data_IF_141626294768
#
_entry.id   IF_141626294768
#
_cell.length_a   1.000
_cell.length_b   1.000
_cell.length_c   1.000
_cell.angle_alpha   90.00
_cell.angle_beta   90.00
_cell.angle_gamma   90.00
#
_symmetry.space_group_name_H-M   'P 1'
#
loop_
_entity.id
_entity.type
_entity.pdbx_description
1 polymer ?
#
# COMPACT_ATOMS: atom_id res chain seq x y z
N UNK A 1 -9.49 -29.97 -32.91
CA UNK A 1 -10.72 -28.75 -32.13
C UNK A 1 -11.38 -28.91 -30.95
N UNK A 2 -11.33 -30.08 -30.25
CA UNK A 2 -12.24 -30.04 -29.28
C UNK A 2 -12.03 -29.67 -27.91
N UNK A 3 -10.85 -29.78 -27.69
CA UNK A 3 -9.82 -29.32 -26.72
C UNK A 3 -9.48 -28.30 -25.69
N UNK A 4 -9.59 -26.78 -27.48
CA UNK A 4 -9.56 -25.72 -26.85
C UNK A 4 -11.15 -25.29 -26.76
N UNK A 5 -12.21 -25.75 -27.39
CA UNK A 5 -13.57 -25.29 -27.03
C UNK A 5 -14.12 -25.44 -25.69
N UNK A 6 -13.51 -26.40 -24.71
CA UNK A 6 -13.62 -26.93 -23.75
C UNK A 6 -12.90 -25.96 -22.52
N UNK A 7 -11.91 -25.19 -23.31
CA UNK A 7 -11.72 -24.18 -22.50
C UNK A 7 -11.94 -23.12 -22.58
N UNK A 8 -12.20 -22.54 -23.95
CA UNK A 8 -13.23 -21.46 -24.11
C UNK A 8 -14.35 -21.39 -23.16
N UNK A 9 -14.72 -22.09 -22.70
CA UNK A 9 -16.33 -22.20 -21.87
C UNK A 9 -15.80 -21.22 -20.40
N UNK A 10 -13.99 -21.31 -19.89
CA UNK A 10 -14.32 -20.57 -19.31
C UNK A 10 -13.35 -19.31 -19.32
N UNK A 11 -13.22 -19.30 -20.41
CA UNK A 11 -12.63 -17.82 -20.91
C UNK A 11 -13.81 -16.76 -20.73
N UNK A 12 -14.99 -17.03 -20.51
CA UNK A 12 -16.04 -16.31 -20.45
C UNK A 12 -16.26 -15.75 -18.89
N UNK A 13 -15.49 -16.06 -17.78
CA UNK A 13 -15.14 -15.84 -16.56
C UNK A 13 -14.96 -14.38 -16.54
N UNK A 14 -16.11 -13.52 -16.93
CA UNK A 14 -15.42 -12.12 -16.93
C UNK A 14 -15.21 -11.68 -15.53
N UNK A 15 -14.18 -10.85 -14.86
CA UNK A 15 -14.44 -10.27 -13.66
C UNK A 15 -15.63 -9.13 -14.49
N UNK A 16 -16.04 -8.95 -12.81
CA UNK A 16 -17.17 -7.81 -12.87
C UNK A 16 -16.97 -6.85 -11.89
N UNK A 17 -15.92 -7.11 -10.93
CA UNK A 17 -15.41 -5.95 -9.77
C UNK A 17 -14.16 -5.91 -9.73
N UNK A 18 -13.94 -4.42 -9.50
CA UNK A 18 -12.60 -3.52 -9.01
C UNK A 18 -11.76 -4.43 -7.86
N UNK A 19 -12.46 -4.66 -7.29
CA UNK A 19 -11.68 -5.30 -6.11
C UNK A 19 -12.19 -7.36 -6.14
N UNK A 20 -10.76 -8.05 -6.61
CA UNK A 20 -10.66 -9.48 -6.61
C UNK A 20 -9.87 -10.18 -5.08
N UNK A 21 -10.95 -10.78 -4.45
CA UNK A 21 -10.38 -11.11 -3.07
C UNK A 21 -10.61 -12.67 -3.02
N UNK A 22 -11.05 -13.73 -4.55
CA UNK A 22 -10.76 -15.13 -4.39
C UNK A 22 -9.61 -15.64 -4.61
N UNK A 23 -8.53 -15.28 -4.56
CA UNK A 23 -7.22 -16.11 -3.93
C UNK A 23 -6.80 -15.67 -2.71
N UNK A 24 -7.20 -15.22 -1.73
CA UNK A 24 -6.90 -15.17 -0.46
C UNK A 24 -6.73 -16.37 0.25
N UNK A 25 -8.31 -17.34 0.16
CA UNK A 25 -8.47 -18.53 0.66
C UNK A 25 -7.42 -19.40 0.23
N UNK A 26 -6.91 -19.11 -1.00
CA UNK A 26 -5.42 -20.20 -1.53
C UNK A 26 -4.36 -19.62 -0.79
N UNK A 27 -4.06 -18.24 -1.09
CA UNK A 27 -3.23 -17.55 0.16
C UNK A 27 -2.57 -18.08 1.36
N UNK A 28 -4.03 -18.10 2.11
CA UNK A 28 -3.90 -18.14 3.45
C UNK A 28 -3.76 -19.40 3.52
N UNK A 29 -4.08 -20.77 2.49
CA UNK A 29 -3.57 -22.21 2.18
C UNK A 29 -2.07 -22.34 2.42
N UNK A 30 -1.96 -21.56 1.62
CA UNK A 30 -0.33 -21.61 0.97
C UNK A 30 0.69 -21.57 2.26
N UNK A 31 0.27 -20.15 2.99
CA UNK A 31 0.90 -19.99 4.15
C UNK A 31 1.13 -21.08 5.19
N UNK A 32 0.10 -21.96 5.40
CA UNK A 32 -0.17 -23.07 6.40
C UNK A 32 0.79 -24.00 5.67
N UNK A 33 0.90 -24.80 4.41
CA UNK A 33 1.21 -25.23 3.41
C UNK A 33 3.20 -24.85 3.09
N UNK A 34 3.46 -23.53 3.44
CA UNK A 34 4.98 -23.40 3.70
C UNK A 34 5.69 -23.55 4.81
N UNK A 35 4.62 -23.40 5.83
CA UNK A 35 5.66 -23.48 7.37
C UNK A 35 5.84 -25.02 7.59
N UNK A 36 5.21 -25.65 7.24
CA UNK A 36 5.64 -27.07 6.89
C UNK A 36 6.80 -27.43 6.79
N UNK A 37 6.48 -27.08 5.24
CA UNK A 37 7.34 -27.38 3.73
C UNK A 37 7.33 -25.38 3.06
N UNK A 38 9.38 -25.28 3.30
CA UNK A 38 9.23 -24.42 2.64
C UNK A 38 9.46 -24.64 1.08
N UNK A 39 10.17 -25.96 0.81
CA UNK A 39 10.70 -25.97 -0.70
C UNK A 39 9.02 -26.20 -1.49
N UNK A 40 7.56 -25.70 -0.86
CA UNK A 40 6.75 -26.12 -2.06
C UNK A 40 6.49 -24.25 -2.35
N UNK A 41 7.41 -23.22 -2.33
CA UNK A 41 7.61 -22.22 -3.00
C UNK A 41 7.89 -22.66 -4.96
N UNK A 42 8.51 -23.93 -4.42
CA UNK A 42 8.66 -24.06 -6.19
C UNK A 42 7.50 -24.59 -6.85
N UNK A 43 7.11 -24.88 -5.99
CA UNK A 43 5.75 -25.72 -6.58
C UNK A 43 4.63 -25.46 -7.17
N UNK A 44 3.72 -25.37 -5.51
CA UNK A 44 2.42 -24.86 -5.19
C UNK A 44 1.99 -23.09 -4.93
N UNK A 45 3.47 -22.49 -5.03
CA UNK A 45 3.77 -21.63 -4.63
C UNK A 45 3.82 -20.61 -6.36
N UNK A 46 4.75 -21.41 -7.33
CA UNK A 46 5.12 -21.46 -8.64
C UNK A 46 3.38 -21.56 -9.32
N UNK A 47 2.49 -22.54 -8.89
CA UNK A 47 1.21 -22.66 -9.63
C UNK A 47 0.19 -21.17 -8.91
N UNK A 48 0.30 -21.14 -7.85
CA UNK A 48 -0.49 -19.91 -7.07
C UNK A 48 -0.24 -18.48 -7.76
N UNK A 49 1.12 -18.65 -8.45
CA UNK A 49 1.56 -16.81 -8.86
C UNK A 49 1.11 -16.81 -10.25
N UNK A 50 1.16 -18.21 -10.81
CA UNK A 50 0.44 -18.35 -12.52
C UNK A 50 -0.91 -18.25 -12.55
N UNK A 51 -1.56 -18.15 -11.56
CA UNK A 51 -3.06 -18.25 -11.33
C UNK A 51 -3.75 -16.80 -10.74
N UNK A 52 -2.57 -16.43 -9.88
CA UNK A 52 -2.43 -14.80 -9.97
C UNK A 52 -2.05 -14.09 -11.01
N UNK A 53 -0.84 -14.21 -11.27
CA UNK A 53 -0.84 -13.44 -12.97
C UNK A 53 -2.26 -13.22 -13.95
N UNK A 54 -2.47 -14.35 -13.92
CA UNK A 54 -3.60 -14.47 -15.10
C UNK A 54 -5.16 -13.88 -14.64
N UNK A 55 -5.59 -13.32 -13.62
CA UNK A 55 -6.44 -12.84 -12.63
C UNK A 55 -6.10 -11.34 -12.62
N UNK A 56 -4.90 -11.00 -12.07
CA UNK A 56 -4.63 -9.75 -12.63
C UNK A 56 -4.32 -8.85 -13.98
N UNK A 57 -4.12 -9.82 -15.35
CA UNK A 57 -4.23 -9.63 -16.27
C UNK A 57 -5.60 -8.92 -16.54
N UNK A 58 -6.63 -9.68 -16.06
CA UNK A 58 -8.44 -9.34 -15.93
C UNK A 58 -8.82 -8.55 -15.02
N UNK A 59 -8.15 -7.97 -14.28
CA UNK A 59 -8.49 -7.27 -13.01
C UNK A 59 -8.07 -6.95 -11.96
N UNK A 60 -8.53 -5.99 -11.22
CA UNK A 60 -7.37 -5.61 -10.03
C UNK A 60 -7.02 -7.01 -8.89
N UNK A 61 -6.30 -7.49 -9.05
CA UNK A 61 -6.34 -8.45 -7.74
C UNK A 61 -5.16 -8.20 -6.90
N UNK A 62 -6.14 -8.02 -5.47
CA UNK A 62 -5.79 -7.34 -4.27
C UNK A 62 -4.67 -8.57 -3.35
N UNK A 63 -4.23 -9.10 -3.86
CA UNK A 63 -3.79 -10.32 -3.34
C UNK A 63 -1.96 -10.38 -3.86
N UNK A 64 -1.86 -9.49 -4.93
CA UNK A 64 -0.47 -10.04 -6.01
C UNK A 64 0.42 -9.87 -4.92
N UNK A 65 -0.03 -8.87 -4.16
CA UNK A 65 1.78 -8.30 -3.67
C UNK A 65 1.99 -9.23 -2.60
N UNK A 66 0.72 -10.46 -1.85
CA UNK A 66 1.23 -10.87 -0.94
C UNK A 66 1.34 -12.44 -1.39
N UNK A 67 0.79 -12.75 -1.97
CA UNK A 67 1.55 -13.90 -3.06
C UNK A 67 2.94 -14.22 -3.30
N UNK A 68 3.48 -12.85 -3.81
CA UNK A 68 4.55 -12.94 -3.81
C UNK A 68 5.82 -12.89 -3.13
N UNK A 69 5.02 -11.89 -2.23
CA UNK A 69 5.80 -11.80 -0.70
C UNK A 69 5.80 -12.95 0.18
N UNK A 70 4.84 -13.93 0.15
CA UNK A 70 4.95 -15.60 0.91
C UNK A 70 5.79 -16.37 -0.08
N UNK A 71 5.56 -15.95 -0.97
CA UNK A 71 6.83 -16.80 -1.95
C UNK A 71 8.37 -16.89 -2.03
N UNK A 72 8.56 -15.47 -1.69
CA UNK A 72 9.99 -14.97 -1.75
C UNK A 72 10.56 -14.86 -0.19
N UNK A 73 9.62 -15.30 1.05
CA UNK A 73 9.79 -15.68 2.39
C UNK A 73 10.16 -17.10 2.70
N UNK A 74 9.04 -18.26 1.53
CA UNK A 74 9.59 -19.00 1.54
C UNK A 74 10.55 -19.56 0.84
N UNK A 75 11.27 -19.43 0.01
CA UNK A 75 12.58 -18.83 -0.98
C UNK A 75 13.75 -18.64 0.01
N UNK A 76 13.85 -17.47 0.83
CA UNK A 76 14.61 -17.19 1.65
C UNK A 76 14.54 -18.75 2.75
N UNK A 77 13.37 -18.93 3.40
CA UNK A 77 13.60 -20.05 4.41
C UNK A 77 14.64 -21.27 3.85
N UNK A 78 14.40 -21.72 2.62
CA UNK A 78 15.22 -22.61 1.84
C UNK A 78 16.68 -22.49 1.29
N UNK A 79 16.75 -21.43 1.16
CA UNK A 79 18.43 -20.85 1.26
C UNK A 79 18.54 -20.47 0.10
N UNK A 80 19.77 -19.39 0.29
CA UNK A 80 20.13 -17.94 -0.69
C UNK A 80 20.25 -18.55 -2.27
N UNK A 81 20.33 -20.06 -2.80
CA UNK A 81 20.26 -20.06 -4.01
C UNK A 81 18.51 -20.13 -4.73
N UNK A 82 17.18 -20.62 -4.01
CA UNK A 82 16.26 -20.65 -3.58
C UNK A 82 15.92 -18.82 -3.86
N UNK A 83 16.36 -18.09 -2.98
CA UNK A 83 15.83 -16.76 -3.75
C UNK A 83 16.81 -16.74 -4.94
N UNK A 84 17.84 -16.48 -5.32
CA UNK A 84 18.17 -16.25 -6.27
C UNK A 84 17.12 -16.99 -7.52
N UNK A 85 16.69 -18.00 -7.32
CA UNK A 85 15.98 -18.46 -8.08
C UNK A 85 14.29 -18.23 -8.46
N UNK A 86 13.93 -17.30 -6.98
CA UNK A 86 12.71 -16.46 -7.73
C UNK A 86 13.15 -15.12 -8.24
N UNK A 87 14.36 -14.48 -7.52
CA UNK A 87 14.49 -13.53 -8.30
C UNK A 87 14.66 -13.47 -9.67
N UNK A 88 14.94 -14.92 -10.42
CA UNK A 88 14.97 -14.73 -11.90
C UNK A 88 13.61 -15.10 -12.19
N UNK A 89 12.84 -15.09 -11.75
CA UNK A 89 11.58 -15.70 -12.33
C UNK A 89 10.78 -14.82 -13.20
N UNK A 90 10.94 -13.50 -13.11
CA UNK A 90 10.05 -12.78 -13.80
C UNK A 90 10.79 -11.68 -13.47
N UNK A 91 10.04 -10.36 -14.40
CA UNK A 91 10.43 -8.83 -14.14
C UNK A 91 10.14 -8.32 -12.73
N UNK A 92 8.58 -8.57 -12.19
CA UNK A 92 7.84 -8.72 -10.71
C UNK A 92 8.94 -9.05 -9.78
N UNK A 93 9.31 -10.17 -9.67
CA UNK A 93 9.94 -10.69 -8.59
C UNK A 93 11.81 -10.02 -8.73
N UNK A 94 12.06 -9.36 -9.98
CA UNK A 94 13.49 -9.06 -10.42
C UNK A 94 13.35 -8.05 -9.85
N UNK A 95 12.74 -7.07 -10.13
CA UNK A 95 12.97 -5.31 -10.02
C UNK A 95 11.94 -4.88 -8.50
N UNK A 96 11.29 -6.03 -7.94
CA UNK A 96 10.55 -5.49 -6.79
C UNK A 96 11.01 -4.85 -5.64
N UNK A 97 11.90 -3.55 -5.44
CA UNK A 97 12.45 -3.55 -4.10
C UNK A 97 11.48 -3.43 -3.17
N UNK A 98 10.59 -3.52 -3.18
CA UNK A 98 9.22 -3.46 -2.26
C UNK A 98 9.63 -5.04 -1.23
N UNK A 99 9.88 -5.99 -2.58
CA UNK A 99 10.17 -7.77 -1.77
C UNK A 99 11.17 -7.72 -1.02
N UNK A 100 12.41 -6.76 -1.62
CA UNK A 100 13.78 -7.05 -1.35
C UNK A 100 14.20 -6.28 0.56
N UNK A 101 13.21 -5.31 0.54
CA UNK A 101 13.25 -4.54 2.03
C UNK A 101 12.20 -5.65 2.74
N UNK A 102 11.05 -5.77 2.59
CA UNK A 102 10.37 -6.91 3.25
C UNK A 102 11.62 -8.14 3.98
N UNK A 103 11.98 -8.60 2.64
CA UNK A 103 13.17 -9.93 2.47
C UNK A 103 14.24 -9.51 3.74
N UNK A 104 14.58 -7.85 4.10
CA UNK A 104 15.96 -7.76 4.86
C UNK A 104 15.61 -8.36 6.89
N UNK A 105 14.29 -8.24 6.66
CA UNK A 105 13.54 -8.60 8.17
C UNK A 105 13.79 -9.85 8.49
N UNK A 106 13.85 -10.72 7.20
CA UNK A 106 13.44 -11.70 7.44
C UNK A 106 14.91 -12.50 7.28
N UNK A 107 16.13 -11.84 6.38
CA UNK A 107 17.40 -11.95 6.05
C UNK A 107 17.65 -12.35 8.11
N UNK A 108 17.92 -11.02 8.69
CA UNK A 108 18.12 -10.48 10.29
C UNK A 108 17.75 -12.05 10.98
N UNK A 109 16.12 -12.70 10.72
CA UNK A 109 15.78 -13.38 11.73
C UNK A 109 16.85 -14.97 11.45
N UNK A 110 16.93 -15.35 10.01
CA UNK A 110 17.49 -16.13 9.82
C UNK A 110 18.97 -16.11 9.77
N UNK A 111 19.89 -15.18 9.92
CA UNK A 111 21.51 -14.54 10.15
C UNK A 111 21.87 -15.51 11.37
N UNK A 112 22.80 -16.43 10.83
CA UNK A 112 23.85 -17.11 11.67
C UNK A 112 25.07 -16.82 12.86
N UNK A 113 25.77 -15.43 11.77
CA UNK A 113 26.70 -14.74 12.36
C UNK A 113 26.56 -13.69 12.39
N UNK A 114 28.06 -13.20 12.02
CA UNK A 114 28.01 -11.32 12.52
C UNK A 114 28.19 -10.73 10.88
N UNK A 115 29.18 -11.56 10.09
CA UNK A 115 29.58 -11.36 8.67
C UNK A 115 27.96 -10.92 8.05
N UNK A 116 27.30 -12.16 7.70
CA UNK A 116 25.88 -11.94 7.34
C UNK A 116 24.87 -10.78 8.14
N UNK A 117 24.64 -10.37 9.38
CA UNK A 117 24.54 -8.87 9.88
C UNK A 117 25.20 -7.78 9.35
N UNK A 118 26.28 -7.65 8.56
CA UNK A 118 26.64 -6.99 8.29
C UNK A 118 26.25 -6.71 7.20
N UNK A 119 26.33 -7.71 6.56
CA UNK A 119 25.97 -8.11 4.77
C UNK A 119 24.61 -7.26 4.97
N UNK A 120 23.84 -7.92 5.60
CA UNK A 120 22.29 -7.32 5.51
C UNK A 120 22.07 -6.06 6.02
N UNK A 121 23.14 -5.33 6.89
CA UNK A 121 23.16 -3.80 7.29
C UNK A 121 23.67 -3.05 5.94
N UNK A 122 24.82 -3.62 5.38
CA UNK A 122 25.53 -2.89 3.98
C UNK A 122 24.20 -2.81 3.08
N UNK A 123 23.41 -3.75 2.59
CA UNK A 123 22.91 -4.03 1.82
C UNK A 123 21.48 -2.92 1.81
N UNK A 124 21.10 -3.08 3.03
CA UNK A 124 19.90 -1.72 3.40
C UNK A 124 20.52 -0.35 3.38
N UNK A 125 21.62 -0.31 4.00
CA UNK A 125 22.26 0.92 3.20
C UNK A 125 22.00 1.47 2.35
N UNK A 126 22.41 0.32 1.16
CA UNK A 126 22.57 0.31 -0.46
C UNK A 126 20.82 0.67 -0.82
N UNK A 127 20.12 0.13 -0.23
CA UNK A 127 18.53 0.15 -0.81
C UNK A 127 17.41 1.20 -0.42
N UNK A 128 17.95 1.53 0.41
CA UNK A 128 17.20 2.56 1.70
C UNK A 128 17.47 4.40 1.53
N UNK A 129 16.80 5.28 1.09
CA UNK A 129 17.42 6.30 0.78
C UNK A 129 16.81 7.28 2.14
N UNK A 130 18.35 7.99 2.62
CA UNK A 130 17.78 8.76 3.79
C UNK A 130 17.20 9.93 3.75
N UNK A 131 16.64 10.27 2.14
CA UNK A 131 16.02 11.41 1.86
C UNK A 131 14.34 11.21 2.14
N UNK A 132 13.84 9.98 1.88
CA UNK A 132 12.35 9.55 2.32
C UNK A 132 12.77 8.97 3.95
N UNK A 133 11.35 9.70 4.26
CA UNK A 133 10.94 9.16 6.17
C UNK A 133 10.77 8.27 6.52
N UNK A 134 9.96 7.21 5.11
CA UNK A 134 9.47 5.74 5.90
C UNK A 134 11.04 5.17 5.73
N UNK A 135 12.10 5.19 4.89
CA UNK A 135 13.16 4.63 4.61
C UNK A 135 14.13 4.62 5.88
N UNK A 136 14.50 5.88 6.18
CA UNK A 136 14.93 6.44 7.65
C UNK A 136 14.43 5.58 8.84
N UNK A 137 13.07 5.16 8.68
CA UNK A 137 12.30 4.87 9.66
C UNK A 137 12.82 2.95 9.30
N UNK A 138 12.64 2.58 8.23
CA UNK A 138 13.14 1.62 7.75
C UNK A 138 14.83 1.23 8.40
N UNK A 139 15.82 2.06 8.00
CA UNK A 139 17.08 1.78 8.40
C UNK A 139 17.09 2.04 10.20
N UNK A 140 16.57 3.01 10.62
CA UNK A 140 16.40 2.41 12.29
C UNK A 140 15.74 1.36 12.94
N UNK A 141 14.92 0.19 11.87
CA UNK A 141 14.08 -0.70 12.65
C UNK A 141 15.33 -2.01 12.04
N UNK A 142 15.57 -1.91 10.87
CA UNK A 142 16.67 -3.00 10.43
C UNK A 142 18.16 -2.78 11.24
N UNK A 143 18.70 -1.78 11.76
CA UNK A 143 19.58 -1.15 12.62
C UNK A 143 19.44 -1.99 14.41
N UNK A 144 18.68 -1.68 14.68
CA UNK A 144 18.29 -2.23 16.01
C UNK A 144 17.47 -3.75 15.93
N UNK A 145 17.04 -4.44 14.76
CA UNK A 145 17.06 -5.50 14.83
C UNK A 145 18.50 -6.44 14.06
N UNK A 146 19.13 -5.83 13.88
CA UNK A 146 20.89 -6.19 13.70
C UNK A 146 21.12 -6.36 14.90
N UNK A 147 21.70 -5.35 15.52
CA UNK A 147 21.75 -5.47 16.84
C UNK A 147 21.12 -6.26 18.13
N UNK A 148 19.52 -6.55 18.02
CA UNK A 148 19.09 -7.68 18.89
C UNK A 148 19.68 -8.75 18.12
N UNK A 149 19.41 -9.39 16.96
CA UNK A 149 19.99 -10.70 16.74
C UNK A 149 21.37 -10.92 17.14
N UNK A 150 22.37 -9.58 16.64
CA UNK A 150 23.61 -9.81 16.88
C UNK A 150 23.83 -10.85 18.54
N UNK A 151 23.08 -10.01 19.19
CA UNK A 151 23.08 -10.72 21.13
C UNK A 151 22.54 -11.88 21.17
N UNK A 152 21.60 -12.36 20.52
CA UNK A 152 21.12 -13.47 20.51
C UNK A 152 21.79 -14.86 19.91
N UNK A 153 22.97 -14.09 19.14
CA UNK A 153 24.28 -15.33 18.40
C UNK A 153 25.42 -14.68 19.29
N UNK A 154 25.50 -13.93 20.09
CA UNK A 154 26.60 -14.10 20.95
C UNK A 154 28.08 -12.84 19.85
N UNK A 155 27.02 -12.03 19.33
CA UNK A 155 28.27 -11.03 18.66
C UNK A 155 27.61 -9.69 18.99
N UNK A 156 28.26 -9.69 20.46
CA UNK A 156 27.85 -8.21 21.47
C UNK A 156 28.68 -6.94 20.22
N UNK A 157 29.75 -7.29 19.78
CA UNK A 157 30.43 -6.06 19.04
C UNK A 157 29.65 -5.64 17.69
N UNK A 158 28.59 -6.07 17.52
CA UNK A 158 27.96 -5.69 15.79
C UNK A 158 27.73 -4.65 15.91
N UNK A 159 27.19 -3.92 17.24
CA UNK A 159 26.82 -2.47 17.45
C UNK A 159 27.84 -1.38 16.95
N UNK A 160 29.49 -1.96 17.40
CA UNK A 160 30.50 -0.88 17.59
C UNK A 160 30.62 -1.12 15.83
N UNK A 161 30.75 -1.76 15.32
CA UNK A 161 31.19 -2.68 13.68
C UNK A 161 29.91 -1.74 12.79
N UNK A 162 28.62 -1.68 13.42
CA UNK A 162 28.03 -0.83 11.80
C UNK A 162 28.41 0.31 12.03
N UNK A 163 28.44 1.14 13.31
CA UNK A 163 28.61 2.40 13.80
C UNK A 163 29.96 2.47 13.03
N UNK A 164 31.34 2.14 13.02
CA UNK A 164 32.80 1.69 12.65
C UNK A 164 32.40 1.88 10.86
N UNK A 165 31.92 1.27 10.26
CA UNK A 165 31.04 0.52 8.75
C UNK A 165 30.58 2.07 8.43
N UNK A 166 29.71 2.50 8.93
CA UNK A 166 28.51 3.46 8.22
C UNK A 166 27.97 4.49 9.11
N UNK A 167 29.28 5.42 9.55
CA UNK A 167 28.58 6.23 10.39
C UNK A 167 27.62 7.51 10.35
N UNK A 168 27.66 7.74 9.14
CA UNK A 168 26.24 8.05 8.85
C UNK A 168 25.07 7.93 8.50
N UNK A 169 24.82 6.62 8.55
CA UNK A 169 23.94 6.08 8.00
C UNK A 169 23.41 5.42 9.62
N UNK A 170 23.87 4.76 10.07
CA UNK A 170 24.08 4.91 11.87
C UNK A 170 23.51 6.39 12.12
N UNK A 171 24.28 7.72 11.75
CA UNK A 171 22.96 8.59 12.51
C UNK A 171 21.88 8.79 12.28
N UNK A 172 21.53 8.33 10.83
CA UNK A 172 20.38 8.82 10.48
C UNK A 172 19.49 7.72 11.07
N UNK A 173 19.99 6.60 11.08
CA UNK A 173 19.11 5.63 12.02
C UNK A 173 18.87 6.13 13.72
N UNK A 174 19.70 6.72 14.11
CA UNK A 174 19.15 7.37 15.72
C UNK A 174 18.48 8.87 15.12
N UNK A 175 18.21 9.35 13.74
CA UNK A 175 17.93 10.42 14.36
C UNK A 175 16.53 10.52 14.40
N UNK A 176 16.28 11.30 15.46
CA UNK A 176 15.07 11.83 16.18
C UNK A 176 14.73 13.20 15.07
N UNK A 177 13.72 13.31 14.41
CA UNK A 177 13.08 14.58 13.86
C UNK A 177 12.91 15.44 15.06
N UNK A 178 13.30 16.72 15.16
CA UNK A 178 12.36 17.57 15.96
C UNK A 178 11.14 17.63 16.09
N UNK A 179 10.43 17.66 17.08
CA UNK A 179 9.35 17.64 17.28
C UNK A 179 8.17 18.69 16.32
N UNK A 180 9.13 19.90 16.17
CA UNK A 180 8.91 20.97 15.60
C UNK A 180 8.53 20.67 13.72
N UNK A 181 10.10 19.74 13.56
CA UNK A 181 9.69 19.14 12.07
C UNK A 181 8.76 18.13 11.40
N UNK A 182 8.50 17.37 12.82
CA UNK A 182 7.61 16.10 12.53
C UNK A 182 6.00 16.86 12.27
N UNK A 183 5.74 18.35 13.02
CA UNK A 183 4.39 18.85 12.82
C UNK A 183 4.58 19.42 11.45
N UNK A 184 5.53 19.84 11.11
CA UNK A 184 5.55 20.39 9.89
C UNK A 184 5.25 19.09 8.33
N UNK A 185 5.80 17.89 8.39
CA UNK A 185 5.89 17.44 7.60
C UNK A 185 4.64 16.42 7.57
N UNK A 186 4.43 16.03 8.38
CA UNK A 186 2.53 14.88 8.80
C UNK A 186 1.50 15.65 8.21
N UNK A 187 1.50 17.05 8.27
CA UNK A 187 0.45 17.83 8.82
C UNK A 187 0.04 18.94 8.36
N UNK A 188 0.70 19.55 6.95
CA UNK A 188 1.21 20.65 6.56
C UNK A 188 0.06 20.77 5.15
N UNK A 189 -0.33 20.35 4.21
CA UNK A 189 -0.91 20.45 3.12
C UNK A 189 -1.71 19.71 2.53
N UNK A 190 -2.05 19.06 2.81
CA UNK A 190 -3.51 17.82 2.64
C UNK A 190 -4.52 18.29 3.39
N UNK A 191 -4.39 17.72 4.33
CA UNK A 191 -5.36 17.99 5.23
C UNK A 191 -5.76 19.05 5.98
N UNK A 192 -5.09 19.74 6.46
CA UNK A 192 -5.13 21.57 6.60
C UNK A 192 -5.66 22.07 5.94
N UNK A 193 -5.24 22.27 4.62
CA UNK A 193 -6.05 22.93 3.51
C UNK A 193 -7.32 22.27 3.47
N UNK A 194 -7.43 20.88 3.23
CA UNK A 194 -8.93 20.42 2.99
C UNK A 194 -9.98 21.06 4.05
N UNK A 195 -9.53 20.81 5.43
CA UNK A 195 -10.26 21.12 6.50
C UNK A 195 -10.16 22.64 6.15
N UNK A 196 -9.38 23.81 5.98
CA UNK A 196 -9.45 24.70 5.82
C UNK A 196 -10.28 25.32 4.66
N UNK A 197 -10.41 24.39 3.55
CA UNK A 197 -11.21 24.44 2.36
C UNK A 197 -12.93 24.59 2.56
N UNK A 198 -12.78 23.35 3.58
CA UNK A 198 -14.04 22.98 4.19
C UNK A 198 -14.57 23.66 5.17
N UNK A 199 -13.88 24.51 6.00
CA UNK A 199 -14.21 25.66 7.01
C UNK A 199 -15.05 26.51 5.69
N UNK A 200 -13.60 27.45 4.85
CA UNK A 200 -14.61 28.62 3.94
C UNK A 200 -15.32 28.29 3.66
N UNK A 201 -15.30 27.33 2.95
CA UNK A 201 -16.76 27.07 2.14
C UNK A 201 -17.92 26.76 2.56
N UNK A 202 -17.56 25.92 4.26
CA UNK A 202 -18.85 26.13 5.02
C UNK A 202 -19.56 27.56 5.37
N UNK A 203 -18.62 28.62 5.59
CA UNK A 203 -18.48 29.64 6.09
C UNK A 203 -19.37 30.36 4.65
N UNK A 204 -18.69 30.48 3.46
CA UNK A 204 -19.51 30.55 2.06
C UNK A 204 -20.72 30.18 1.85
N UNK A 205 -21.27 29.12 1.99
CA UNK A 205 -22.39 28.26 2.01
C UNK A 205 -23.64 29.34 3.22
N UNK A 206 -23.19 29.18 3.93
CA UNK A 206 -23.94 29.59 5.55
C UNK A 206 -24.04 30.70 5.30
N UNK A 207 -23.74 31.83 4.25
CA UNK A 207 -24.01 33.03 4.18
C UNK A 207 -25.12 33.24 3.14
N UNK A 208 -25.28 32.34 2.21
CA UNK A 208 -26.13 31.96 0.68
C UNK A 208 -27.56 31.64 1.40
N UNK A 209 -28.59 31.83 0.07
CA UNK A 209 -29.98 31.45 0.59
C UNK A 209 -29.89 30.01 -0.16
N UNK A 210 -30.89 29.18 0.35
CA UNK A 210 -31.53 27.95 -0.43
C UNK A 210 -30.91 27.77 -2.01
N UNK A 211 -31.93 28.73 -2.53
CA UNK A 211 -31.57 28.55 -4.39
C UNK A 211 -30.58 28.88 -4.76
N UNK A 212 -29.91 29.88 -3.81
CA UNK A 212 -28.54 30.73 -4.18
C UNK A 212 -27.12 28.74 -3.93
N UNK A 213 -27.64 28.19 -3.08
CA UNK A 213 -26.60 26.87 -2.43
C UNK A 213 -27.45 25.79 -4.00
N UNK A 214 -28.13 26.17 -4.16
CA UNK A 214 -28.49 25.06 -5.27
C UNK A 214 -27.39 25.11 -6.31
N UNK A 215 -27.72 26.29 -7.18
CA UNK A 215 -27.35 26.79 -8.29
C UNK A 215 -25.84 26.99 -7.87
N UNK A 216 -25.21 26.94 -6.93
CA UNK A 216 -23.54 26.70 -6.31
C UNK A 216 -23.06 25.23 -6.69
N UNK A 217 -24.53 24.39 -5.99
CA UNK A 217 -23.99 22.93 -6.65
C UNK A 217 -24.34 22.56 -8.04
N UNK A 218 -25.29 23.03 -8.75
CA UNK A 218 -25.34 22.78 -9.48
C UNK A 218 -24.09 23.22 -11.16
N UNK A 219 -23.32 24.29 -10.54
CA UNK A 219 -21.99 24.64 -11.58
C UNK A 219 -20.94 24.17 -11.09
N UNK A 220 -20.79 24.22 -9.65
CA UNK A 220 -19.39 23.57 -9.09
C UNK A 220 -18.64 22.40 -9.79
N UNK A 221 -17.16 23.31 -10.12
CA UNK A 221 -16.11 22.76 -11.20
C UNK A 221 -14.86 22.01 -9.99
N UNK A 222 -15.09 22.57 -9.20
CA UNK A 222 -14.18 21.38 -7.94
C UNK A 222 -14.28 20.10 -8.19
N UNK A 223 -13.68 19.20 -8.55
CA UNK A 223 -14.03 17.63 -8.55
C UNK A 223 -13.56 17.14 -7.40
N UNK A 224 -12.96 17.59 -6.84
CA UNK A 224 -12.10 17.16 -5.29
C UNK A 224 -13.00 17.68 -3.82
N UNK A 225 -13.70 18.27 -4.20
CA UNK A 225 -14.51 19.09 -3.48
C UNK A 225 -16.39 18.56 -3.41
N UNK A 226 -16.59 17.89 -4.44
CA UNK A 226 -17.87 17.69 -5.22
C UNK A 226 -18.83 16.94 -4.47
N UNK A 227 -18.21 16.04 -3.89
CA UNK A 227 -18.92 15.10 -2.15
C UNK A 227 -19.07 15.91 -1.19
N UNK A 228 -18.15 16.71 -0.73
CA UNK A 228 -17.89 17.67 0.34
C UNK A 228 -18.95 18.81 0.62
N UNK A 229 -18.82 19.88 -0.55
CA UNK A 229 -19.95 20.57 -0.98
C UNK A 229 -21.39 19.88 -0.71
N UNK A 230 -21.83 18.70 -1.48
CA UNK A 230 -23.25 18.32 -0.96
C UNK A 230 -23.33 18.40 0.67
N UNK A 231 -22.75 17.22 1.32
CA UNK A 231 -22.82 17.29 2.89
C UNK A 231 -22.68 18.39 3.35
N UNK A 232 -21.67 19.60 2.83
CA UNK A 232 -22.00 21.13 3.97
C UNK A 232 -23.43 21.86 3.46
N UNK A 233 -23.72 21.67 2.31
CA UNK A 233 -24.92 22.27 1.93
C UNK A 233 -26.34 21.63 2.34
N UNK A 234 -26.59 20.17 2.27
CA UNK A 234 -27.02 19.56 2.83
C UNK A 234 -27.51 20.10 4.80
N UNK A 235 -25.77 19.73 5.08
CA UNK A 235 -26.10 19.96 6.79
C UNK A 235 -26.64 21.49 7.09
N UNK A 236 -26.06 22.67 6.12
CA UNK A 236 -26.95 23.99 6.54
C UNK A 236 -28.16 24.06 6.34
N UNK A 237 -28.47 23.70 4.92
CA UNK A 237 -30.36 23.35 4.89
C UNK A 237 -31.13 22.74 5.84
N UNK A 238 -30.20 21.87 6.08
CA UNK A 238 -31.17 20.80 7.50
C UNK A 238 -31.33 21.63 8.74
N UNK A 239 -30.25 21.88 9.09
CA UNK A 239 -29.91 23.49 10.42
C UNK A 239 -30.52 24.26 10.21
N UNK A 240 -31.13 24.78 9.45
CA UNK A 240 -31.85 26.10 9.36
C UNK A 240 -33.42 25.45 9.08
N UNK A 241 -34.15 24.28 8.57
CA UNK A 241 -35.51 23.98 8.75
C UNK A 241 -36.05 24.18 7.09
N UNK A 242 -34.80 24.24 6.26
CA UNK A 242 -35.52 24.71 4.72
C UNK A 242 -35.46 23.35 4.35
N UNK A 243 -35.45 22.71 4.80
CA UNK A 243 -36.13 21.34 3.61
C UNK A 243 -37.52 21.47 3.58
N UNK A 244 -37.40 21.84 2.35
CA UNK A 244 -39.15 21.12 1.24
C UNK A 244 -38.79 19.87 0.61
N UNK A 245 -39.51 19.23 0.03
CA UNK A 245 -39.78 18.25 -0.95
C UNK A 245 -39.34 18.93 -2.32
N UNK A 246 -39.42 20.29 -2.66
CA UNK A 246 -38.97 20.37 -3.68
C UNK A 246 -37.40 20.70 -3.87
N UNK A 247 -37.09 21.24 -2.80
CA UNK A 247 -35.25 20.84 -2.60
C UNK A 247 -34.81 19.60 -2.38
N UNK A 248 -35.37 18.74 -1.84
CA UNK A 248 -35.19 17.78 -1.72
C UNK A 248 -34.71 16.88 -3.19
N UNK A 249 -35.77 16.97 -3.93
CA UNK A 249 -36.03 16.55 -5.39
C UNK A 249 -34.52 17.38 -6.22
N UNK A 250 -34.08 18.78 -5.99
CA UNK A 250 -33.04 19.27 -6.40
C UNK A 250 -31.74 18.44 -6.16
N UNK A 251 -31.47 18.26 -4.72
CA UNK A 251 -30.34 17.81 -4.52
C UNK A 251 -30.29 15.98 -4.93
N UNK A 252 -31.52 16.09 -5.15
CA UNK A 252 -31.55 14.18 -6.13
C UNK A 252 -30.86 13.76 -7.17
N UNK A 253 -31.52 15.15 -8.24
CA UNK A 253 -30.69 15.58 -9.40
C UNK A 253 -29.38 15.53 -9.26
N UNK A 254 -28.84 16.73 -8.69
CA UNK A 254 -27.41 16.86 -8.35
C UNK A 254 -26.71 15.74 -8.32
N UNK A 255 -27.02 14.75 -7.04
CA UNK A 255 -26.45 13.53 -6.69
C UNK A 255 -26.34 12.76 -8.50
N UNK A 256 -27.42 12.26 -8.94
CA UNK A 256 -27.74 11.45 -9.47
C UNK A 256 -26.59 11.83 -10.71
N UNK A 257 -26.84 12.81 -11.43
CA UNK A 257 -26.33 13.55 -11.98
C UNK A 257 -24.53 13.71 -11.97
N UNK A 258 -23.91 13.81 -10.27
CA UNK A 258 -22.50 13.89 -10.53
C UNK A 258 -22.24 12.00 -10.37
N UNK A 259 -22.99 11.17 -10.10
CA UNK A 259 -23.05 9.93 -9.96
C UNK A 259 -22.44 9.02 -11.57
N UNK A 260 -23.20 9.53 -12.14
CA UNK A 260 -23.23 9.40 -13.73
C UNK A 260 -21.71 9.85 -14.27
N UNK A 261 -20.91 10.76 -13.68
CA UNK A 261 -19.80 10.98 -14.32
C UNK A 261 -18.76 10.46 -13.50
N UNK A 262 -18.98 9.79 -11.99
CA UNK A 262 -18.10 9.52 -11.21
C UNK A 262 -17.76 7.90 -11.41
N UNK A 263 -18.63 7.51 -12.27
CA UNK A 263 -18.24 6.03 -13.01
C UNK A 263 -17.16 6.06 -13.88
N UNK A 264 -16.65 7.29 -14.45
CA UNK A 264 -15.81 7.59 -15.12
C UNK A 264 -14.54 7.80 -15.12
N UNK A 265 -14.46 8.79 -13.62
CA UNK A 265 -13.30 9.53 -13.22
C UNK A 265 -12.74 8.54 -12.89
N UNK A 266 -13.39 7.58 -11.83
CA UNK A 266 -12.07 6.34 -11.07
C UNK A 266 -11.71 5.13 -11.57
N UNK A 267 -12.24 5.07 -12.97
CA UNK A 267 -11.83 3.72 -14.02
C UNK A 267 -10.57 4.15 -14.10
N UNK A 268 -9.46 5.12 -13.74
CA UNK A 268 -8.21 5.16 -13.98
C UNK A 268 -7.33 5.89 -12.61
N UNK A 269 -6.66 5.08 -11.71
CA UNK A 269 -5.77 5.32 -10.75
C UNK A 269 -5.37 3.89 -9.95
#
# INVERSE_FOLDING_TARGET
>A
MSKINEKLKWDVVSYVDHKEYALWPLLKYFKKIIKQDSQEWKTRGLELYKLFSVADIKGSNRASYDIQKEIATAALKSGINDIWQVRQHDEEFRFSLNLIYNQLFDFVEIATDIEELISIWLLSCGILSWYHKEDRAGLKHIYFKCINKGKEIGAEEIEKLLADLSPEQVKIAFYQESKEYVKIQNQTDYDQRSKLEESELKAILSEMKEEEIIEFLKFEKNSLMRWTSINIAWDIIENRGEISKDIAEEFTEIILSRLESYSWENSGG
#
